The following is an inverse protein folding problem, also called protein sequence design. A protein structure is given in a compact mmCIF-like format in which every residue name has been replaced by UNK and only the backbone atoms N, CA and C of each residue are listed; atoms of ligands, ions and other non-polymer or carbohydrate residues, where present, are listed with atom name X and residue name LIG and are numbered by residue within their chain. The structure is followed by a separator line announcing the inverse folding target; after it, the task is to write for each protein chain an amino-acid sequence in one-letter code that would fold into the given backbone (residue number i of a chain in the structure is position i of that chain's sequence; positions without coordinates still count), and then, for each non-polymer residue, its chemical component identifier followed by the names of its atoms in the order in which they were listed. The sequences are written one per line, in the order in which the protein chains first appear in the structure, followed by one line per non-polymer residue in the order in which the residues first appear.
data_IF_703021406080
#
_entry.id   IF_703021406080
#
_cell.length_a   1.000
_cell.length_b   1.000
_cell.length_c   1.000
_cell.angle_alpha   90.00
_cell.angle_beta   90.00
_cell.angle_gamma   90.00
#
_symmetry.space_group_name_H-M   'P 1'
#
loop_
_entity.id
_entity.type
_entity.pdbx_description
1 polymer ?
#
# COMPACT_ATOMS: atom_id res chain seq x y z
N UNK A 1 -5.84 14.07 -19.34
CA UNK A 1 -5.16 14.49 -18.00
C UNK A 1 -5.83 15.21 -17.33
N UNK A 2 -5.85 15.26 -15.95
CA UNK A 2 -6.50 16.39 -14.89
C UNK A 2 -5.42 16.62 -14.04
N UNK A 3 -4.52 17.88 -14.71
CA UNK A 3 -3.63 18.17 -13.78
C UNK A 3 -3.64 19.22 -12.95
N UNK A 4 -5.15 20.03 -12.97
CA UNK A 4 -5.82 21.24 -11.95
C UNK A 4 -6.97 21.46 -11.77
N UNK A 5 -7.53 22.40 -11.02
CA UNK A 5 -8.86 23.19 -11.58
C UNK A 5 -8.71 24.17 -12.50
N UNK A 6 -7.89 24.06 -13.23
CA UNK A 6 -8.39 25.16 -14.34
C UNK A 6 -8.95 24.42 -15.17
N UNK A 7 -9.07 25.72 -16.43
CA UNK A 7 -10.15 25.01 -17.56
C UNK A 7 -9.38 23.56 -18.15
N UNK A 8 -10.67 22.57 -18.47
CA UNK A 8 -10.26 21.69 -18.93
C UNK A 8 -9.20 20.66 -18.29
N UNK A 9 -9.35 20.99 -16.92
CA UNK A 9 -8.29 20.43 -16.01
C UNK A 9 -6.83 20.68 -15.91
N UNK A 10 -6.55 21.73 -16.89
CA UNK A 10 -5.45 21.92 -16.61
C UNK A 10 -4.65 21.26 -18.05
N UNK A 11 -5.31 20.59 -18.85
CA UNK A 11 -4.77 19.60 -19.93
C UNK A 11 -4.84 20.68 -21.27
N UNK A 12 -5.55 21.68 -21.13
CA UNK A 12 -5.54 22.88 -22.25
C UNK A 12 -6.61 23.99 -22.49
N UNK A 13 -5.79 25.05 -22.57
CA UNK A 13 -6.38 26.51 -22.69
C UNK A 13 -7.41 27.10 -23.68
N UNK A 14 -7.58 25.66 -24.38
CA UNK A 14 -8.69 25.97 -25.47
C UNK A 14 -10.44 26.31 -24.63
N UNK A 15 -11.36 26.63 -25.60
CA UNK A 15 -13.04 26.56 -25.04
C UNK A 15 -13.32 24.99 -24.86
N UNK A 16 -13.07 24.40 -25.59
CA UNK A 16 -13.23 22.96 -25.80
C UNK A 16 -12.37 22.16 -26.30
N UNK A 17 -12.74 20.91 -25.70
CA UNK A 17 -11.70 19.61 -26.32
C UNK A 17 -12.70 18.80 -27.08
N UNK A 18 -11.99 17.80 -28.16
CA UNK A 18 -12.69 16.90 -28.61
C UNK A 18 -13.42 15.64 -27.10
N UNK A 19 -13.31 15.53 -26.52
CA UNK A 19 -13.20 14.93 -25.54
C UNK A 19 -14.01 15.52 -24.13
N UNK A 20 -14.63 15.51 -23.80
CA UNK A 20 -14.75 16.26 -22.38
C UNK A 20 -14.16 15.48 -21.23
N UNK A 21 -13.50 16.56 -20.27
CA UNK A 21 -12.97 16.01 -19.19
C UNK A 21 -13.85 15.34 -18.16
N UNK A 22 -13.61 14.53 -17.59
CA UNK A 22 -14.85 14.55 -16.37
C UNK A 22 -15.03 15.38 -15.28
N UNK A 23 -16.37 15.18 -15.12
CA UNK A 23 -16.84 16.62 -13.87
C UNK A 23 -16.05 16.67 -12.65
N UNK A 24 -15.73 15.53 -12.41
CA UNK A 24 -15.36 15.61 -10.80
C UNK A 24 -13.86 16.18 -10.87
N UNK A 25 -13.08 16.48 -11.99
CA UNK A 25 -11.64 16.82 -12.22
C UNK A 25 -10.87 17.91 -11.00
N UNK A 26 -12.08 18.81 -10.70
CA UNK A 26 -12.07 19.78 -9.35
C UNK A 26 -11.90 18.99 -8.28
N UNK A 27 -12.14 17.76 -8.06
CA UNK A 27 -11.85 16.78 -6.90
C UNK A 27 -11.16 16.20 -6.86
N UNK A 28 -10.59 15.96 -8.32
CA UNK A 28 -9.41 14.40 -8.48
C UNK A 28 -8.73 14.60 -9.98
N UNK A 29 -7.83 15.68 -9.32
CA UNK A 29 -6.43 16.04 -10.23
C UNK A 29 -5.15 15.93 -9.35
N UNK A 30 -4.56 16.05 -10.12
CA UNK A 30 -2.99 15.92 -9.80
C UNK A 30 -2.71 16.87 -8.64
N UNK A 31 -2.98 18.52 -8.86
CA UNK A 31 -2.40 19.51 -8.22
C UNK A 31 -3.39 19.08 -5.94
N UNK A 32 -4.40 19.04 -6.45
CA UNK A 32 -5.09 18.51 -5.15
C UNK A 32 -4.37 17.45 -4.53
N UNK A 33 -4.23 15.96 -5.39
CA UNK A 33 -3.48 15.05 -5.07
C UNK A 33 -2.33 15.07 -4.06
N UNK A 34 -1.55 16.24 -4.75
CA UNK A 34 -0.05 16.40 -4.40
C UNK A 34 -0.12 17.09 -3.10
N UNK A 35 -0.93 17.76 -2.96
CA UNK A 35 -0.87 19.17 -1.79
C UNK A 35 -2.01 18.08 -0.32
N UNK A 36 -2.16 17.18 -1.05
CA UNK A 36 -3.08 16.26 0.28
C UNK A 36 -2.10 15.70 0.89
N UNK A 37 -2.13 15.81 2.18
CA UNK A 37 -1.69 14.50 3.28
C UNK A 37 -1.35 13.37 2.98
N UNK A 38 -3.20 13.04 2.42
CA UNK A 38 -3.43 11.57 2.47
C UNK A 38 -4.09 11.33 0.55
N UNK A 39 -3.49 11.00 -0.15
CA UNK A 39 -4.18 10.75 -1.37
C UNK A 39 -3.61 9.79 -2.45
N UNK A 40 -4.75 8.98 -3.23
CA UNK A 40 -3.94 7.74 -4.11
C UNK A 40 -2.33 8.27 -4.78
N UNK A 41 -2.31 9.33 -5.13
CA UNK A 41 -1.04 9.74 -5.84
C UNK A 41 0.29 9.79 -4.73
N UNK A 42 -0.34 10.19 -3.25
CA UNK A 42 0.99 9.46 -2.41
C UNK A 42 1.14 8.30 -1.89
N UNK A 43 -0.12 7.41 -1.84
CA UNK A 43 0.20 6.02 -1.49
C UNK A 43 0.95 5.36 -2.98
N UNK A 44 0.62 6.15 -4.55
CA UNK A 44 1.26 5.50 -5.76
C UNK A 44 2.76 5.89 -5.15
N UNK A 45 3.25 6.91 -5.22
CA UNK A 45 4.65 7.93 -4.71
C UNK A 45 5.48 6.86 -3.47
N UNK A 46 4.65 6.45 -2.82
CA UNK A 46 5.65 6.03 -1.61
C UNK A 46 5.62 4.01 -2.13
N UNK A 47 4.76 3.40 -2.75
CA UNK A 47 4.71 2.25 -2.99
C UNK A 47 5.95 2.02 -4.74
N UNK A 48 6.11 3.22 -5.28
CA UNK A 48 7.24 3.19 -6.62
C UNK A 48 8.60 3.70 -6.00
N UNK A 49 8.81 4.59 -4.70
CA UNK A 49 9.70 4.75 -4.07
C UNK A 49 9.95 3.13 -3.52
N UNK A 50 9.38 2.77 -2.29
CA UNK A 50 9.73 1.45 -1.88
C UNK A 50 9.79 0.42 -3.07
N UNK A 51 9.50 0.40 -4.13
CA UNK A 51 10.04 -0.86 -5.33
C UNK A 51 11.48 -0.16 -5.79
N UNK A 52 11.90 1.03 -6.07
CA UNK A 52 13.00 1.56 -5.80
C UNK A 52 14.36 1.48 -5.56
N UNK A 53 14.04 1.67 -4.00
CA UNK A 53 14.89 1.02 -3.03
C UNK A 53 15.20 0.02 -2.39
N UNK A 54 14.40 -0.82 -2.30
CA UNK A 54 13.96 -2.09 -1.56
C UNK A 54 14.12 -3.79 -2.26
N UNK A 55 15.50 -3.95 -3.06
CA UNK A 55 15.18 -5.47 -3.75
C UNK A 55 14.26 -6.31 -3.28
N UNK A 56 13.59 -6.35 -2.15
CA UNK A 56 12.97 -7.07 -1.41
C UNK A 56 11.44 -7.25 -2.56
N UNK A 57 11.36 -6.09 -2.46
CA UNK A 57 10.27 -5.51 -3.21
C UNK A 57 10.06 -5.82 -4.72
N UNK A 58 11.09 -5.23 -5.42
CA UNK A 58 11.71 -5.10 -6.59
C UNK A 58 11.62 -7.21 -7.03
N UNK A 59 12.32 -7.73 -6.49
CA UNK A 59 13.05 -9.22 -6.84
C UNK A 59 12.64 -10.07 -5.62
N UNK A 60 12.28 -10.01 -4.57
CA UNK A 60 11.82 -10.98 -3.12
C UNK A 60 11.27 -11.68 -3.77
N UNK A 61 11.33 -12.99 -2.79
CA UNK A 61 10.36 -14.35 -3.03
C UNK A 61 8.87 -13.81 -3.11
N UNK A 62 7.94 -14.45 -3.04
CA UNK A 62 6.80 -13.87 -2.38
C UNK A 62 6.31 -14.99 -2.63
N UNK A 63 4.92 -14.98 -1.25
CA UNK A 63 4.35 -16.10 -0.24
C UNK A 63 2.73 -15.45 -1.04
N UNK A 64 1.74 -15.85 -1.17
CA UNK A 64 0.78 -15.49 -0.85
C UNK A 64 -0.49 -15.93 -0.13
N UNK A 65 -1.15 -15.61 0.63
CA UNK A 65 -1.85 -15.90 1.64
C UNK A 65 -2.59 -16.65 0.95
N UNK A 66 -4.20 -17.02 1.49
CA UNK A 66 -5.22 -18.19 1.62
C UNK A 66 -6.08 -16.72 1.04
N UNK A 67 -6.80 -16.85 -0.07
CA UNK A 67 -7.68 -16.06 -0.76
C UNK A 67 -8.88 -16.33 0.32
N UNK A 68 -9.82 -15.31 1.32
CA UNK A 68 -10.56 -15.53 2.22
C UNK A 68 -11.44 -13.73 1.85
N UNK A 69 -13.00 -13.70 1.36
CA UNK A 69 -13.61 -13.65 1.72
C UNK A 69 -13.11 -11.96 0.41
N UNK A 70 -12.61 -12.44 -0.52
CA UNK A 70 -11.79 -11.17 -1.83
C UNK A 70 -10.48 -10.68 -1.08
N UNK A 71 -9.97 -11.27 0.51
CA UNK A 71 -9.08 -10.73 1.20
C UNK A 71 -7.91 -11.56 0.89
N UNK A 72 -6.57 -11.15 1.10
CA UNK A 72 -5.75 -11.97 1.14
C UNK A 72 -4.28 -11.27 1.64
N UNK A 73 -3.38 -12.02 2.25
CA UNK A 73 -2.26 -11.28 2.21
C UNK A 73 -0.66 -11.45 1.19
N UNK A 74 0.21 -10.82 1.34
CA UNK A 74 1.30 -10.80 0.20
C UNK A 74 2.34 -10.92 0.98
N UNK A 75 3.39 -11.93 1.23
CA UNK A 75 4.77 -11.82 2.10
C UNK A 75 5.70 -11.23 1.04
N UNK A 76 6.40 -10.64 1.04
CA UNK A 76 7.86 -10.19 0.16
C UNK A 76 8.68 -10.84 1.38
N UNK A 77 9.78 -10.96 1.00
CA UNK A 77 10.99 -11.55 2.13
C UNK A 77 12.38 -11.86 1.21
N UNK A 78 13.61 -11.96 1.13
CA UNK A 78 14.82 -12.28 1.34
C UNK A 78 15.13 -12.98 1.53
N UNK A 79 15.11 -14.36 1.34
CA UNK A 79 15.76 -16.05 1.28
C UNK A 79 17.53 -15.68 1.17
N UNK A 80 18.50 -15.30 1.79
CA UNK A 80 19.78 -15.56 2.10
C UNK A 80 20.21 -16.59 2.96
N UNK A 81 20.89 -17.74 2.97
CA UNK A 81 21.90 -18.81 3.61
C UNK A 81 22.85 -17.78 4.67
N UNK A 82 23.50 -17.16 3.76
CA UNK A 82 24.52 -16.10 4.74
C UNK A 82 24.19 -14.73 5.06
N UNK A 83 23.32 -14.05 4.81
CA UNK A 83 22.84 -12.82 5.51
C UNK A 83 21.66 -12.90 6.11
N UNK A 84 21.90 -12.57 7.62
CA UNK A 84 20.85 -12.37 8.53
C UNK A 84 20.05 -10.87 8.63
N UNK A 85 19.37 -10.11 7.27
CA UNK A 85 19.12 -8.89 7.08
C UNK A 85 18.33 -8.58 6.50
N UNK A 86 17.46 -9.63 5.74
CA UNK A 86 16.96 -9.05 4.28
C UNK A 86 15.65 -8.60 4.71
N UNK A 87 15.41 -7.15 4.62
CA UNK A 87 13.66 -6.85 4.94
C UNK A 87 12.96 -7.28 4.59
N UNK A 88 11.69 -7.71 5.35
CA UNK A 88 10.35 -8.00 4.99
C UNK A 88 8.76 -7.49 4.93
N UNK A 89 8.64 -7.21 3.84
CA UNK A 89 7.59 -7.10 3.78
C UNK A 89 5.90 -7.68 4.01
N UNK A 90 4.72 -7.20 4.63
CA UNK A 90 4.06 -8.15 4.36
C UNK A 90 2.84 -7.28 4.47
N UNK A 91 1.81 -7.20 2.89
CA UNK A 91 1.11 -6.72 2.30
C UNK A 91 -0.46 -7.94 2.64
N UNK A 92 -1.06 -6.53 3.35
CA UNK A 92 -2.80 -7.24 3.41
C UNK A 92 -3.95 -6.41 2.81
N UNK A 93 -4.86 -7.06 1.70
CA UNK A 93 -5.31 -6.21 1.18
C UNK A 93 -6.98 -6.77 1.14
N UNK A 94 -7.45 -6.04 1.19
CA UNK A 94 -9.25 -6.58 1.26
C UNK A 94 -9.92 -5.35 0.41
N UNK A 95 -10.56 -6.58 -0.88
CA UNK A 95 -11.29 -6.31 -2.13
C UNK A 95 -12.64 -6.65 -1.80
N UNK A 96 -13.11 -6.82 -0.46
CA UNK A 96 -14.06 -7.40 -0.04
C UNK A 96 -15.05 -6.33 0.67
N UNK A 97 -16.33 -6.41 0.98
CA UNK A 97 -17.44 -5.27 1.59
C UNK A 97 -17.42 -4.80 3.48
N UNK A 98 -16.23 -6.40 3.74
CA UNK A 98 -16.02 -6.42 5.45
C UNK A 98 -15.25 -6.75 5.79
N UNK A 99 -14.99 -5.75 7.14
CA UNK A 99 -13.68 -5.84 7.62
C UNK A 99 -13.65 -7.22 8.32
N UNK A 100 -12.26 -7.75 8.13
CA UNK A 100 -11.48 -9.23 8.49
C UNK A 100 -10.39 -8.89 8.52
N UNK A 101 -10.43 -10.13 9.77
CA UNK A 101 -8.85 -10.62 10.29
C UNK A 101 -8.12 -11.81 9.07
N UNK A 102 -7.11 -11.22 8.63
CA UNK A 102 -6.00 -12.93 7.80
C UNK A 102 -5.32 -13.59 8.88
N UNK A 103 -5.24 -14.38 8.51
CA UNK A 103 -3.89 -14.84 9.39
C UNK A 103 -2.59 -14.38 8.81
N UNK A 104 -1.36 -14.54 8.87
CA UNK A 104 -0.38 -14.34 8.42
C UNK A 104 -0.05 -15.29 8.11
N UNK A 105 0.35 -15.72 6.52
CA UNK A 105 1.17 -17.18 6.20
C UNK A 105 2.44 -16.78 6.17
N UNK A 106 3.53 -18.27 6.25
CA UNK A 106 4.50 -17.79 6.10
C UNK A 106 5.51 -17.26 6.98
N UNK A 107 4.65 -16.97 8.23
CA UNK A 107 5.71 -16.73 9.45
C UNK A 107 6.46 -17.48 10.09
N UNK A 108 6.62 -18.76 9.46
CA UNK A 108 7.72 -19.97 10.14
C UNK A 108 9.27 -19.38 8.93
N UNK A 109 8.96 -19.15 7.75
CA UNK A 109 9.82 -19.00 6.74
C UNK A 109 10.70 -17.50 7.05
N UNK A 110 10.21 -16.58 7.98
CA UNK A 110 10.53 -15.14 8.57
C UNK A 110 11.21 -15.29 9.89
N UNK A 111 11.99 -16.65 10.03
CA UNK A 111 12.16 -16.66 11.39
C UNK A 111 13.28 -15.18 11.72
N UNK A 112 12.70 -15.11 13.19
CA UNK A 112 13.50 -13.91 13.90
C UNK A 112 13.36 -12.47 14.01
N UNK A 113 11.85 -12.27 13.28
CA UNK A 113 11.02 -10.74 13.54
C UNK A 113 10.46 -10.47 14.46
N UNK A 114 10.63 -9.16 15.20
CA UNK A 114 9.84 -8.79 15.82
C UNK A 114 8.54 -8.29 15.54
N UNK A 115 7.35 -8.83 15.62
CA UNK A 115 5.77 -9.10 15.01
C UNK A 115 5.34 -7.92 15.85
N UNK A 116 5.88 -7.69 16.73
CA UNK A 116 5.47 -6.51 18.01
C UNK A 116 5.66 -5.20 17.02
N UNK A 117 6.64 -4.88 16.29
CA UNK A 117 6.87 -3.64 16.06
C UNK A 117 6.83 -3.93 14.34
N UNK A 118 5.87 -4.06 13.90
CA UNK A 118 5.49 -3.78 12.34
C UNK A 118 5.33 -2.58 11.94
N UNK A 119 6.58 -1.69 10.94
CA UNK A 119 6.48 -0.52 10.73
C UNK A 119 5.09 -0.36 9.18
N UNK A 120 4.51 0.75 9.48
CA UNK A 120 3.54 0.74 8.38
C UNK A 120 4.10 2.02 7.09
N UNK A 121 4.42 0.66 5.85
CA UNK A 121 4.95 1.61 4.87
C UNK A 121 4.33 2.51 3.84
N UNK A 122 3.13 1.89 3.80
CA UNK A 122 1.91 2.39 2.82
C UNK A 122 0.74 2.06 2.97
N UNK A 123 0.18 2.80 2.57
CA UNK A 123 -1.48 2.26 3.24
C UNK A 123 -2.40 2.95 1.86
N UNK A 124 -3.83 2.91 1.74
CA UNK A 124 -4.73 2.60 0.79
C UNK A 124 -5.31 4.13 1.19
N UNK A 125 -5.63 5.02 0.58
CA UNK A 125 -5.46 6.68 0.86
C UNK A 125 -7.09 6.33 2.17
N UNK A 126 -8.47 5.81 2.24
CA UNK A 126 -9.10 5.55 3.06
C UNK A 126 -8.99 4.62 4.32
N UNK A 127 -7.77 4.30 4.13
CA UNK A 127 -7.08 3.67 5.84
C UNK A 127 -6.72 4.10 6.63
N UNK A 128 -7.58 5.67 7.29
CA UNK A 128 -7.77 6.27 8.49
C UNK A 128 -6.91 5.76 9.49
N UNK A 129 -7.02 4.89 9.79
CA UNK A 129 -6.13 3.73 11.14
C UNK A 129 -5.10 3.60 10.66
N UNK A 130 -4.29 3.44 9.60
CA UNK A 130 -3.24 2.91 9.39
C UNK A 130 -2.29 4.85 9.13
N UNK A 131 -1.31 5.08 9.35
CA UNK A 131 -0.15 6.40 8.94
C UNK A 131 0.88 5.65 8.83
N UNK A 132 1.69 6.54 8.28
CA UNK A 132 3.24 6.45 8.03
C UNK A 132 4.23 6.47 9.04
N UNK A 133 4.84 5.06 8.86
CA UNK A 133 5.93 4.97 10.25
C UNK A 133 4.93 4.25 11.78
N UNK A 134 3.78 4.11 11.78
CA UNK A 134 3.14 3.39 12.55
C UNK A 134 3.57 2.65 12.93
N UNK A 135 3.85 2.13 14.30
CA UNK A 135 4.21 0.51 14.58
C UNK A 135 3.04 -0.30 14.69
N UNK A 136 2.56 -0.84 14.69
CA UNK A 136 1.94 -2.51 14.81
C UNK A 136 2.03 -3.42 15.15
N UNK A 137 1.49 -3.90 16.03
CA UNK A 137 2.21 -5.27 16.86
C UNK A 137 0.77 -5.95 16.16
N UNK A 138 1.60 -6.84 15.77
CA UNK A 138 0.87 -8.14 14.64
C UNK A 138 1.37 -9.22 15.01
N UNK A 139 1.94 -9.86 16.45
CA UNK A 139 2.28 -11.14 16.76
C UNK A 139 1.15 -12.05 17.52
N UNK A 140 -0.26 -11.56 17.18
CA UNK A 140 -1.32 -12.26 17.04
C UNK A 140 -1.11 -13.45 16.05
N UNK A 141 -0.35 -13.41 15.10
CA UNK A 141 -0.38 -13.80 13.91
C UNK A 141 -1.44 -13.30 12.11
N UNK A 142 -1.95 -12.49 13.25
CA UNK A 142 -3.40 -11.62 12.61
C UNK A 142 -3.01 -10.56 11.96
N UNK A 143 -3.85 -9.87 11.04
CA UNK A 143 -3.73 -8.42 10.57
C UNK A 143 -5.38 -8.29 10.39
N UNK A 144 -5.87 -7.28 10.81
CA UNK A 144 -7.38 -6.43 10.37
C UNK A 144 -7.00 -5.59 9.40
N UNK A 145 -7.87 -5.46 8.48
CA UNK A 145 -8.25 -5.04 7.05
C UNK A 145 -9.24 -4.49 6.68
N UNK A 146 -10.10 -3.27 7.32
CA UNK A 146 -11.39 -2.62 6.69
C UNK A 146 -11.58 -2.95 5.19
N UNK A 147 -12.97 -3.10 5.55
CA UNK A 147 -13.20 -3.18 3.53
C UNK A 147 -12.75 -2.39 2.56
N UNK A 148 -12.32 -2.51 1.10
CA UNK A 148 -11.52 -1.94 0.37
C UNK A 148 -10.47 -0.84 0.50
N UNK A 149 -9.70 -1.72 1.62
CA UNK A 149 -8.07 -0.83 1.70
C UNK A 149 -7.08 -2.19 1.81
N UNK A 150 -6.51 -1.06 1.62
CA UNK A 150 -4.91 -2.74 1.68
C UNK A 150 -3.96 -1.59 2.60
N UNK A 151 -3.00 -2.51 2.71
CA UNK A 151 -1.51 -1.63 3.80
C UNK A 151 -0.69 -2.61 3.37
N UNK A 152 0.35 -1.95 3.84
CA UNK A 152 1.62 -2.51 3.76
C UNK A 152 2.68 -2.29 4.93
N UNK A 153 2.83 -3.89 5.56
CA UNK A 153 3.89 -3.25 6.65
C UNK A 153 5.55 -3.76 6.35
N UNK A 154 6.69 -3.10 7.18
CA UNK A 154 8.06 -3.50 6.87
C UNK A 154 8.38 -4.35 8.32
N UNK A 155 8.44 -5.57 8.33
CA UNK A 155 8.85 -6.04 9.63
C UNK A 155 10.57 -6.27 9.97
N UNK A 156 11.00 -5.38 11.09
CA UNK A 156 12.13 -5.10 11.72
C UNK A 156 12.94 -6.41 12.03
N UNK A 157 14.01 -6.49 11.98
CA UNK A 157 14.80 -7.45 12.71
C UNK A 157 15.54 -7.58 13.99
#
# INVERSE_FOLDING_TARGET
MQWDDSVNAGFSSAISTNIPVHPAFAHNNWARQYNSQRSQLKTFQKMARLRKRDETISSGRTIIGQLINSTFTITKYVKNENISAGNTYLGAFNFGRTDIALPIEGLDTVKNKELHQAMVVASSSNADQYYYHQMVDISSGTVTISSEQGVIFKLSF
#
